data_IF_940276435770
#
_entry.id   IF_940276435770
#
_cell.length_a   1.000
_cell.length_b   1.000
_cell.length_c   1.000
_cell.angle_alpha   90.00
_cell.angle_beta   90.00
_cell.angle_gamma   90.00
#
_symmetry.space_group_name_H-M   'P 1'
#
loop_
_entity.id
_entity.type
_entity.pdbx_description
1 polymer ?
#
# COMPACT_ATOMS: atom_id res chain seq x y z
N UNK A 1 20.54 -10.75 -23.35
CA UNK A 1 20.70 -10.48 -21.49
C UNK A 1 21.40 -9.57 -21.06
N UNK A 2 22.71 -9.94 -21.44
CA UNK A 2 23.71 -9.18 -20.77
C UNK A 2 23.91 -7.48 -21.12
N UNK A 3 23.86 -7.21 -22.58
CA UNK A 3 23.57 -6.03 -23.01
C UNK A 3 21.97 -4.94 -22.29
N UNK A 4 20.86 -5.93 -22.11
CA UNK A 4 20.25 -4.69 -21.40
C UNK A 4 20.50 -4.82 -19.85
N UNK A 5 21.74 -5.42 -19.26
CA UNK A 5 22.32 -5.68 -18.08
C UNK A 5 22.41 -4.34 -17.63
N UNK A 6 23.88 -4.02 -19.30
CA UNK A 6 24.93 -3.26 -19.19
C UNK A 6 24.13 -1.65 -19.12
N UNK A 7 22.89 -1.90 -20.17
CA UNK A 7 21.55 -0.23 -20.76
C UNK A 7 21.25 -0.29 -19.23
N UNK A 8 20.80 -1.28 -18.30
CA UNK A 8 20.43 -1.07 -16.59
C UNK A 8 21.33 -0.16 -15.91
N UNK A 9 22.29 -0.60 -16.58
CA UNK A 9 23.73 -0.27 -15.15
C UNK A 9 24.03 1.16 -15.23
N UNK A 10 24.37 1.68 -16.86
CA UNK A 10 24.36 2.62 -17.84
C UNK A 10 23.09 3.84 -16.92
N UNK A 11 22.09 2.98 -17.36
CA UNK A 11 20.98 4.20 -17.12
C UNK A 11 20.77 4.23 -15.25
N UNK A 12 21.26 4.02 -14.55
CA UNK A 12 21.32 3.66 -13.11
C UNK A 12 20.15 3.08 -12.68
N UNK A 13 19.32 2.41 -13.32
CA UNK A 13 18.32 1.30 -13.70
C UNK A 13 18.43 0.15 -12.59
N UNK A 14 19.45 -0.63 -12.47
CA UNK A 14 20.14 -1.55 -11.91
C UNK A 14 19.89 -1.40 -10.83
N UNK A 15 19.10 -3.10 -10.48
CA UNK A 15 18.02 -3.32 -8.87
C UNK A 15 19.34 -3.96 -8.34
N UNK A 16 19.31 -4.70 -7.24
CA UNK A 16 20.17 -5.26 -6.42
C UNK A 16 20.08 -5.54 -5.21
N UNK A 17 19.69 -7.09 -5.12
CA UNK A 17 19.32 -7.39 -3.92
C UNK A 17 20.27 -7.08 -2.19
N UNK A 18 19.81 -6.70 -1.17
CA UNK A 18 20.67 -6.71 -0.02
C UNK A 18 20.21 -7.36 0.91
N UNK A 19 21.44 -8.45 1.38
CA UNK A 19 21.02 -9.22 2.69
C UNK A 19 20.51 -7.78 4.12
N UNK A 20 19.28 -7.82 4.12
CA UNK A 20 19.15 -7.05 5.42
C UNK A 20 18.40 -8.00 6.69
N UNK A 21 18.55 -7.56 8.24
CA UNK A 21 17.56 -8.00 8.69
C UNK A 21 17.13 -6.76 9.82
N UNK A 22 15.47 -6.92 10.33
CA UNK A 22 15.29 -5.55 11.02
C UNK A 22 15.06 -6.20 12.57
N UNK A 23 15.41 -4.90 13.24
CA UNK A 23 15.13 -5.12 14.63
C UNK A 23 14.34 -3.44 14.93
N UNK A 24 13.21 -3.90 15.19
CA UNK A 24 11.88 -2.81 15.05
C UNK A 24 11.83 -1.69 14.33
N UNK A 25 12.28 -0.10 14.35
CA UNK A 25 12.63 0.41 13.94
C UNK A 25 13.66 0.92 12.55
N UNK A 26 14.83 -0.09 12.70
CA UNK A 26 16.05 0.03 11.98
C UNK A 26 16.07 -1.41 11.25
N UNK A 27 17.13 -1.15 10.52
CA UNK A 27 17.32 -2.17 9.79
C UNK A 27 19.02 -2.52 9.64
N UNK A 28 19.27 -3.34 9.44
CA UNK A 28 20.65 -4.16 9.64
C UNK A 28 21.37 -4.44 8.41
N UNK A 29 22.36 -3.69 7.80
CA UNK A 29 22.69 -3.88 6.56
C UNK A 29 24.40 -4.07 6.88
N UNK A 30 24.93 -4.69 6.20
CA UNK A 30 26.65 -5.55 6.22
C UNK A 30 26.81 -5.06 7.95
N UNK A 31 25.76 -5.74 8.80
CA UNK A 31 26.23 -5.95 10.22
C UNK A 31 25.96 -4.31 11.01
N UNK A 32 25.74 -3.62 10.35
CA UNK A 32 25.27 -2.06 10.81
C UNK A 32 24.29 -2.05 10.93
N UNK A 33 23.97 -1.53 12.37
CA UNK A 33 22.40 -1.10 12.44
C UNK A 33 22.06 0.78 11.85
N UNK A 34 20.76 0.64 11.05
CA UNK A 34 20.49 2.23 10.10
C UNK A 34 19.35 2.10 10.67
N UNK A 35 18.74 3.56 10.80
CA UNK A 35 17.32 3.86 11.17
C UNK A 35 16.45 3.73 9.95
N UNK A 36 15.85 2.75 9.88
CA UNK A 36 14.96 2.51 9.16
C UNK A 36 13.53 3.09 8.65
N UNK A 37 13.78 4.06 7.84
CA UNK A 37 12.75 5.04 7.08
C UNK A 37 12.09 4.46 5.62
N UNK A 38 12.27 3.27 5.87
CA UNK A 38 11.31 2.59 4.70
C UNK A 38 10.59 1.50 4.81
N UNK A 39 10.06 1.22 6.06
CA UNK A 39 9.45 0.03 6.51
C UNK A 39 8.16 0.66 6.26
N UNK A 40 7.17 -0.89 5.68
CA UNK A 40 5.45 -0.15 5.46
C UNK A 40 4.86 -1.13 7.09
N UNK A 41 5.56 -1.21 8.01
CA UNK A 41 5.04 -2.00 9.16
C UNK A 41 4.83 -0.77 10.29
N UNK A 42 3.72 0.04 9.43
CA UNK A 42 3.47 1.15 10.31
C UNK A 42 3.05 1.50 12.04
N UNK A 43 2.24 0.46 12.45
CA UNK A 43 1.91 0.41 13.51
C UNK A 43 3.46 -0.61 14.40
N UNK A 44 4.66 -1.51 13.98
CA UNK A 44 5.42 -2.03 14.37
C UNK A 44 4.97 -2.63 16.25
N UNK A 45 4.22 -3.74 15.99
CA UNK A 45 2.83 -4.62 16.77
C UNK A 45 4.40 -5.33 16.92
N UNK A 46 4.97 -5.47 18.30
CA UNK A 46 5.76 -7.11 18.68
C UNK A 46 4.39 -7.65 19.40
N UNK A 47 4.97 -9.47 18.97
CA UNK A 47 3.79 -10.07 19.28
C UNK A 47 5.11 -11.52 20.10
N UNK A 48 6.50 -11.04 19.47
CA UNK A 48 7.02 -12.30 19.63
C UNK A 48 7.43 -12.93 18.62
N UNK A 49 7.32 -14.04 18.82
CA UNK A 49 8.36 -15.33 17.75
C UNK A 49 6.62 -16.10 17.22
N UNK A 50 6.80 -16.83 15.87
CA UNK A 50 5.61 -17.14 15.25
C UNK A 50 5.96 -18.92 15.37
N UNK A 51 5.24 -19.72 16.10
CA UNK A 51 5.07 -20.73 16.04
C UNK A 51 4.53 -21.50 14.47
N UNK A 52 5.28 -22.41 14.11
CA UNK A 52 5.40 -22.71 12.75
C UNK A 52 4.98 -24.33 12.95
N UNK A 53 3.78 -24.44 13.39
CA UNK A 53 3.17 -25.97 14.21
C UNK A 53 2.32 -26.68 12.60
N UNK A 54 1.88 -25.97 11.66
CA UNK A 54 1.29 -26.52 10.55
C UNK A 54 2.01 -25.36 9.09
N UNK A 55 2.00 -26.42 8.44
CA UNK A 55 2.40 -25.70 6.79
C UNK A 55 1.04 -26.27 5.37
N UNK A 56 0.33 -25.35 5.16
CA UNK A 56 -0.99 -25.72 4.08
C UNK A 56 0.12 -26.04 3.06
N UNK A 57 -0.11 -26.93 2.59
CA UNK A 57 0.76 -27.95 1.03
C UNK A 57 -0.20 -28.20 0.12
N UNK A 58 -1.66 -27.16 0.50
CA UNK A 58 -2.59 -27.33 -1.32
C UNK A 58 -3.68 -26.05 -1.69
N UNK A 59 -4.17 -25.55 -2.60
CA UNK A 59 -4.95 -24.47 -2.36
C UNK A 59 -5.92 -24.38 -1.57
N UNK A 60 -6.83 -23.45 -1.30
CA UNK A 60 -7.82 -23.25 -0.09
C UNK A 60 -8.89 -24.15 -0.92
N UNK A 61 -9.58 -23.89 -2.10
CA UNK A 61 -10.13 -25.06 -2.44
C UNK A 61 -10.39 -26.85 -2.95
N UNK A 62 -8.55 -27.13 -2.36
CA UNK A 62 -8.47 -28.47 -2.15
C UNK A 62 -8.26 -28.85 -1.14
N UNK A 63 -7.73 -28.73 -0.39
CA UNK A 63 -7.11 -29.10 1.18
C UNK A 63 -6.63 -27.73 2.11
N UNK A 64 -6.72 -26.88 1.67
CA UNK A 64 -5.61 -25.81 2.44
C UNK A 64 -6.63 -24.76 3.20
N UNK A 65 -7.67 -25.47 2.96
CA UNK A 65 -8.86 -24.19 3.99
C UNK A 65 -8.99 -24.68 5.46
N UNK A 66 -7.98 -24.15 6.28
CA UNK A 66 -7.88 -24.18 7.92
C UNK A 66 -8.82 -23.39 8.33
N UNK A 67 -9.63 -23.98 9.10
CA UNK A 67 -11.16 -23.39 10.06
C UNK A 67 -10.37 -21.53 10.49
N UNK A 68 -9.43 -21.73 10.46
CA UNK A 68 -9.06 -20.07 10.88
C UNK A 68 -9.01 -19.23 9.76
N UNK A 69 -9.30 -19.28 8.85
CA UNK A 69 -9.50 -18.33 7.92
C UNK A 69 -11.00 -18.13 7.82
N UNK A 70 -11.68 -18.91 8.09
CA UNK A 70 -13.52 -18.20 8.50
C UNK A 70 -12.99 -17.51 9.43
N UNK A 71 -12.51 -17.82 10.62
CA UNK A 71 -12.30 -16.61 11.58
C UNK A 71 -11.97 -14.93 11.58
N UNK A 72 -10.86 -15.52 10.58
CA UNK A 72 -10.09 -14.10 10.33
C UNK A 72 -10.42 -13.58 8.82
N UNK A 73 -11.52 -14.33 8.33
CA UNK A 73 -12.21 -13.32 7.32
C UNK A 73 -13.30 -13.21 7.88
N UNK A 74 -14.46 -13.41 8.80
CA UNK A 74 -15.48 -12.44 9.66
C UNK A 74 -14.94 -11.56 10.26
N UNK A 75 -13.42 -11.09 11.06
CA UNK A 75 -13.07 -10.50 11.88
C UNK A 75 -12.55 -9.18 10.67
N UNK A 76 -12.24 -9.50 9.59
CA UNK A 76 -11.99 -8.62 8.46
C UNK A 76 -13.29 -7.77 7.36
N UNK A 77 -14.22 -8.59 7.64
CA UNK A 77 -15.38 -8.10 7.04
C UNK A 77 -15.90 -7.24 8.08
N UNK A 78 -16.31 -7.57 9.24
CA UNK A 78 -16.75 -6.75 10.44
C UNK A 78 -15.82 -5.54 10.46
N UNK A 79 -14.78 -5.40 10.27
CA UNK A 79 -13.71 -4.34 10.36
C UNK A 79 -13.69 -3.04 9.18
N UNK A 80 -14.09 -4.19 8.36
CA UNK A 80 -14.65 -2.86 7.20
C UNK A 80 -15.66 -2.54 7.47
N UNK A 81 -17.15 -3.40 7.68
CA UNK A 81 -18.25 -3.48 8.03
C UNK A 81 -19.46 -3.48 6.50
N UNK A 82 -18.40 -5.04 6.33
CA UNK A 82 -19.21 -5.29 4.61
C UNK A 82 -19.46 -6.80 5.11
N UNK A 83 -19.96 -7.52 4.16
CA UNK A 83 -20.92 -8.55 4.52
C UNK A 83 -20.11 -10.06 5.12
N UNK A 84 -19.02 -9.62 3.60
CA UNK A 84 -17.89 -11.00 3.81
C UNK A 84 -16.83 -10.51 3.46
N UNK A 85 -15.54 -11.26 3.70
CA UNK A 85 -14.06 -10.92 3.16
C UNK A 85 -13.67 -12.26 2.61
N UNK A 86 -12.72 -12.53 1.83
CA UNK A 86 -11.41 -13.86 1.55
C UNK A 86 -10.35 -12.94 1.41
N UNK A 87 -9.64 -13.96 2.10
CA UNK A 87 -7.75 -13.71 2.27
C UNK A 87 -7.24 -14.21 1.13
N UNK A 88 -6.43 -13.87 0.30
CA UNK A 88 -5.14 -14.01 -0.63
C UNK A 88 -3.99 -14.12 0.27
N UNK A 89 -2.76 -14.72 -0.47
CA UNK A 89 -1.67 -14.96 -0.28
C UNK A 89 -0.67 -13.21 -0.61
N UNK A 90 -1.11 -12.78 -0.81
CA UNK A 90 -0.70 -11.18 -0.94
C UNK A 90 -2.12 -9.86 -1.71
N UNK A 91 -1.50 -9.16 -1.04
CA UNK A 91 -2.39 -7.56 -1.63
C UNK A 91 -2.41 -7.56 -2.98
N UNK A 92 -1.42 -8.05 -3.92
CA UNK A 92 -0.89 -8.00 -5.44
C UNK A 92 -1.72 -9.20 -5.89
N UNK A 93 -1.73 -10.01 -5.20
CA UNK A 93 -3.14 -11.39 -5.40
C UNK A 93 -4.50 -11.24 -5.47
N UNK A 94 -4.82 -9.80 -4.34
CA UNK A 94 -6.10 -9.88 -4.15
C UNK A 94 -6.80 -8.32 -5.02
N UNK A 95 -5.63 -7.52 -5.19
CA UNK A 95 -6.03 -6.98 -6.52
C UNK A 95 -6.36 -7.65 -7.91
N UNK A 96 -5.54 -8.72 -8.33
CA UNK A 96 -5.54 -9.60 -9.41
C UNK A 96 -7.02 -10.00 -9.46
N UNK A 97 -6.84 -10.70 -8.20
CA UNK A 97 -8.34 -11.54 -8.15
C UNK A 97 -9.62 -11.18 -8.10
N UNK A 98 -9.36 -10.11 -7.27
CA UNK A 98 -10.32 -9.11 -7.14
C UNK A 98 -11.27 -8.64 -8.67
N UNK A 99 -10.52 -8.02 -9.29
CA UNK A 99 -10.68 -7.35 -10.68
C UNK A 99 -11.01 -8.21 -11.62
N UNK A 100 -9.93 -9.44 -11.66
CA UNK A 100 -10.23 -9.76 -13.01
C UNK A 100 -11.41 -11.25 -12.85
N UNK A 101 -11.97 -11.19 -11.44
CA UNK A 101 -13.32 -11.89 -11.17
C UNK A 101 -14.43 -10.88 -11.44
N UNK A 102 -14.69 -9.61 -11.42
CA UNK A 102 -15.61 -8.72 -11.39
C UNK A 102 -15.76 -8.09 -12.40
N UNK A 103 -14.22 -7.43 -13.27
CA UNK A 103 -14.53 -6.83 -14.19
C UNK A 103 -14.52 -7.68 -15.37
N UNK A 104 -15.58 -7.52 -16.71
CA UNK A 104 -15.50 -8.54 -17.86
C UNK A 104 -14.89 -7.21 -19.25
N UNK A 105 -14.19 -7.81 -20.06
CA UNK A 105 -14.38 -7.11 -21.49
C UNK A 105 -15.10 -6.35 -21.69
N UNK A 106 -16.53 -6.45 -22.02
CA UNK A 106 -16.70 -5.02 -22.54
C UNK A 106 -17.43 -4.41 -21.45
N UNK A 107 -16.77 -4.26 -20.25
CA UNK A 107 -17.33 -3.52 -19.16
C UNK A 107 -15.72 -2.03 -19.57
N UNK A 108 -16.53 -0.68 -18.73
CA UNK A 108 -15.24 0.44 -18.46
C UNK A 108 -14.99 0.34 -17.38
N UNK A 109 -13.60 0.57 -17.53
CA UNK A 109 -12.55 0.77 -15.86
C UNK A 109 -12.34 2.22 -16.25
N UNK A 110 -12.22 2.67 -14.72
CA UNK A 110 -11.72 4.16 -14.72
C UNK A 110 -11.10 4.55 -13.95
N UNK A 111 -9.67 4.24 -13.97
CA UNK A 111 -8.52 3.79 -13.30
C UNK A 111 -7.42 5.05 -12.62
N UNK A 112 -7.44 5.84 -11.74
CA UNK A 112 -6.51 7.23 -11.33
C UNK A 112 -5.05 6.33 -11.87
N UNK A 113 -3.97 7.30 -12.59
CA UNK A 113 -3.04 7.08 -13.61
C UNK A 113 -1.52 7.18 -12.54
N UNK A 114 -2.07 6.93 -11.26
CA UNK A 114 -0.67 6.86 -10.17
C UNK A 114 -0.80 5.84 -9.24
N UNK A 115 -2.78 4.78 -9.69
CA UNK A 115 -2.76 3.40 -9.49
C UNK A 115 -1.47 2.24 -9.08
N UNK A 116 -1.28 1.23 -7.99
CA UNK A 116 -0.58 0.35 -7.69
C UNK A 116 -0.08 -0.35 -9.23
N UNK A 117 0.65 -1.11 -9.49
CA UNK A 117 1.02 -1.52 -10.61
C UNK A 117 -0.21 -2.96 -10.48
N UNK A 118 -0.13 -3.99 -9.90
CA UNK A 118 -0.94 -4.79 -9.33
C UNK A 118 -2.35 -4.56 -10.04
N UNK A 119 -3.00 -2.83 -9.72
CA UNK A 119 -4.71 -2.80 -10.16
C UNK A 119 -4.04 -2.46 -11.61
N UNK A 120 -2.84 -1.99 -12.19
CA UNK A 120 -3.01 -1.72 -13.72
C UNK A 120 -2.89 -3.04 -14.53
N UNK A 121 -2.46 -3.81 -13.75
CA UNK A 121 -1.90 -5.49 -14.49
C UNK A 121 -3.38 -5.95 -14.51
N UNK A 122 -4.06 -5.66 -13.18
CA UNK A 122 -5.49 -6.53 -12.60
C UNK A 122 -6.29 -6.19 -14.54
N UNK A 123 -6.39 -4.73 -14.38
CA UNK A 123 -7.47 -4.05 -15.32
C UNK A 123 -6.68 -4.78 -16.95
N UNK A 124 -5.85 -4.76 -16.80
CA UNK A 124 -5.35 -5.05 -18.28
C UNK A 124 -5.89 -6.38 -18.85
N UNK A 125 -5.60 -7.62 -17.61
CA UNK A 125 -6.05 -8.72 -17.74
C UNK A 125 -7.53 -9.33 -17.71
N UNK A 126 -7.95 -8.38 -17.00
CA UNK A 126 -9.90 -8.16 -17.43
C UNK A 126 -9.80 -8.29 -18.64
N UNK A 127 -9.39 -7.22 -19.39
CA UNK A 127 -9.94 -7.51 -21.19
C UNK A 127 -10.60 -6.06 -21.07
N UNK A 128 -11.17 -4.95 -20.31
CA UNK A 128 -12.09 -4.30 -20.00
C UNK A 128 -11.34 -2.96 -21.10
N UNK A 129 -12.28 -2.10 -21.25
CA UNK A 129 -11.94 -1.05 -22.07
C UNK A 129 -11.71 0.24 -21.16
N UNK A 130 -10.17 0.13 -20.46
CA UNK A 130 -9.43 1.14 -19.61
C UNK A 130 -9.37 2.89 -20.22
N UNK A 131 -9.97 3.56 -19.10
CA UNK A 131 -9.35 4.78 -19.33
C UNK A 131 -8.93 5.10 -18.06
N UNK A 132 -7.89 6.12 -17.91
CA UNK A 132 -7.05 6.63 -16.98
C UNK A 132 -7.55 8.14 -17.03
N UNK A 133 -7.71 8.38 -15.46
CA UNK A 133 -7.84 9.32 -15.11
C UNK A 133 -7.02 10.21 -14.80
N UNK A 134 -6.69 11.49 -14.22
CA UNK A 134 -5.89 12.43 -13.96
C UNK A 134 -5.35 12.47 -12.72
N UNK A 135 -4.32 12.20 -12.35
CA UNK A 135 -4.30 12.07 -10.61
C UNK A 135 -5.17 12.74 -9.99
N UNK A 136 -6.16 12.19 -8.86
CA UNK A 136 -6.80 12.42 -7.90
C UNK A 136 -7.86 13.84 -8.33
N UNK A 137 -7.90 14.06 -10.20
CA UNK A 137 -8.82 14.76 -10.77
C UNK A 137 -10.11 14.50 -10.68
N UNK A 138 -11.48 14.97 -9.70
CA UNK A 138 -12.81 14.66 -9.81
C UNK A 138 -13.18 14.73 -11.32
N UNK A 139 -12.80 15.90 -11.62
CA UNK A 139 -13.38 16.51 -13.25
C UNK A 139 -13.28 15.84 -13.77
N UNK A 140 -12.11 15.15 -13.85
CA UNK A 140 -11.35 14.38 -15.26
C UNK A 140 -12.22 13.39 -15.11
N UNK A 141 -12.27 12.72 -14.46
CA UNK A 141 -12.47 11.09 -13.91
C UNK A 141 -14.64 11.58 -14.32
N UNK A 142 -15.18 12.74 -14.11
CA UNK A 142 -16.75 13.49 -14.13
C UNK A 142 -17.01 12.95 -15.87
N UNK A 143 -15.93 13.50 -15.83
CA UNK A 143 -15.96 14.12 -17.99
C UNK A 143 -15.76 12.89 -18.76
N UNK A 144 -14.98 11.83 -18.25
CA UNK A 144 -14.71 10.71 -18.71
C UNK A 144 -16.03 9.61 -18.85
N UNK A 145 -16.45 9.60 -17.20
CA UNK A 145 -17.38 8.62 -16.91
C UNK A 145 -18.67 8.80 -17.76
N UNK A 146 -18.69 10.57 -18.02
CA UNK A 146 -20.42 10.96 -18.99
C UNK A 146 -20.31 10.47 -20.17
N UNK A 147 -19.31 10.64 -20.73
CA UNK A 147 -19.04 10.35 -22.21
C UNK A 147 -19.09 8.49 -22.45
N UNK A 148 -19.66 7.89 -21.44
CA UNK A 148 -19.70 6.12 -21.54
C UNK A 148 -20.83 5.44 -21.08
N UNK A 149 -21.40 4.71 -21.94
CA UNK A 149 -22.52 3.52 -21.69
C UNK A 149 -22.01 2.17 -21.40
N UNK A 150 -22.69 1.71 -20.46
CA UNK A 150 -22.13 0.24 -19.98
C UNK A 150 -22.12 0.08 -18.80
N UNK A 151 -21.61 -0.75 -18.35
CA UNK A 151 -21.04 -1.23 -16.86
C UNK A 151 -19.60 -0.18 -16.41
N UNK A 152 -19.61 0.14 -15.54
CA UNK A 152 -18.60 1.59 -15.26
C UNK A 152 -17.98 0.74 -13.75
N UNK A 153 -16.48 0.80 -13.61
CA UNK A 153 -15.81 0.78 -12.58
C UNK A 153 -15.04 1.93 -12.24
N UNK A 154 -14.69 2.21 -11.10
CA UNK A 154 -13.78 3.25 -10.68
C UNK A 154 -12.90 3.04 -9.84
N UNK A 155 -11.61 2.77 -10.22
CA UNK A 155 -10.36 1.62 -9.14
C UNK A 155 -9.67 3.10 -9.12
N UNK A 156 -9.21 2.40 -7.16
CA UNK A 156 -8.59 4.30 -6.92
C UNK A 156 -7.34 3.30 -5.70
N UNK A 157 -6.45 3.94 -4.96
CA UNK A 157 -5.70 4.09 -3.85
C UNK A 157 -6.72 4.69 -3.04
N UNK A 158 -6.81 3.98 -1.70
CA UNK A 158 -7.12 5.29 -0.51
C UNK A 158 -5.40 5.81 -0.05
N UNK A 159 -4.65 5.49 -0.04
CA UNK A 159 -3.73 6.28 0.01
C UNK A 159 -2.28 5.87 -0.97
N UNK A 160 -2.12 6.79 -1.65
CA UNK A 160 -1.03 6.41 -3.03
C UNK A 160 0.28 6.40 -2.34
N UNK A 161 0.59 4.61 -2.49
CA UNK A 161 1.89 4.01 -2.28
C UNK A 161 3.16 4.97 -2.23
N UNK A 162 3.17 5.71 -3.66
CA UNK A 162 4.28 6.71 -3.57
C UNK A 162 4.23 8.28 -3.65
N UNK A 163 3.23 9.41 -3.43
CA UNK A 163 3.31 10.37 -3.17
C UNK A 163 2.70 10.35 -1.36
N UNK A 164 1.74 9.68 -1.13
CA UNK A 164 1.38 9.69 0.06
C UNK A 164 0.47 10.34 0.35
N UNK A 165 0.25 10.53 -0.66
CA UNK A 165 -1.74 11.88 -0.85
C UNK A 165 -3.21 10.79 -0.68
N UNK A 166 -3.82 11.48 -0.23
CA UNK A 166 -5.08 11.01 -0.16
C UNK A 166 -6.28 11.13 -1.55
N UNK A 167 -6.47 10.03 -1.69
CA UNK A 167 -8.06 9.92 -2.43
C UNK A 167 -8.86 10.86 -1.95
N UNK A 168 -9.68 12.04 -2.99
CA UNK A 168 -10.62 12.63 -3.00
C UNK A 168 -11.98 11.63 -3.00
N UNK A 169 -11.91 10.95 -1.68
CA UNK A 169 -13.05 9.38 -1.55
C UNK A 169 -14.64 10.25 -1.53
N UNK A 170 -14.75 11.53 -0.63
CA UNK A 170 -15.78 12.25 -0.83
C UNK A 170 -16.61 12.62 -2.05
N UNK A 171 -15.27 13.04 -2.94
CA UNK A 171 -16.15 13.32 -4.69
C UNK A 171 -16.01 12.50 -5.52
N UNK A 172 -15.14 11.66 -5.44
CA UNK A 172 -15.31 9.82 -6.29
C UNK A 172 -16.73 9.28 -5.84
N UNK A 173 -16.70 9.14 -4.85
CA UNK A 173 -18.29 8.27 -4.22
C UNK A 173 -19.22 8.70 -4.69
N UNK A 174 -19.69 10.26 -4.49
CA UNK A 174 -20.36 11.19 -5.34
C UNK A 174 -20.45 10.86 -6.68
N UNK A 175 -19.64 11.07 -7.03
CA UNK A 175 -19.54 10.55 -8.66
C UNK A 175 -20.13 9.24 -9.19
N UNK A 176 -19.45 8.18 -8.41
CA UNK A 176 -19.86 7.02 -8.76
C UNK A 176 -21.21 6.31 -8.89
N UNK A 177 -21.97 7.04 -7.65
CA UNK A 177 -23.16 7.40 -6.97
C UNK A 177 -24.01 7.14 -8.48
N UNK A 178 -23.71 9.07 -8.76
CA UNK A 178 -24.15 9.38 -9.59
C UNK A 178 -24.15 8.99 -11.04
N UNK A 179 -23.45 8.28 -11.41
CA UNK A 179 -23.13 7.51 -12.64
C UNK A 179 -23.60 5.96 -12.88
N UNK A 180 -23.88 5.52 -11.39
CA UNK A 180 -24.34 4.04 -11.48
C UNK A 180 -22.95 3.14 -11.77
N UNK A 181 -21.95 3.40 -10.80
CA UNK A 181 -20.35 2.42 -11.10
C UNK A 181 -20.11 2.41 -9.56
N UNK A 182 -19.62 1.00 -10.02
CA UNK A 182 -18.89 0.28 -9.07
C UNK A 182 -17.58 1.07 -8.57
N UNK A 183 -17.61 1.32 -7.25
CA UNK A 183 -16.12 2.06 -6.91
C UNK A 183 -15.29 0.00 -6.16
N UNK A 184 -14.64 0.10 -6.79
CA UNK A 184 -12.80 -0.54 -6.12
C UNK A 184 -12.00 0.13 -5.11
N UNK A 185 -11.84 0.05 -3.75
CA UNK A 185 -10.57 0.51 -3.52
C UNK A 185 -9.41 0.20 -3.58
N UNK A 186 -8.60 0.14 -3.13
CA UNK A 186 -7.32 -0.13 -2.30
C UNK A 186 -6.61 0.54 -1.35
N UNK A 187 -7.44 0.16 -0.50
CA UNK A 187 -6.68 1.27 0.99
C UNK A 187 -5.58 0.25 1.53
N UNK A 188 -4.78 -0.32 0.63
CA UNK A 188 -3.43 -0.99 1.52
C UNK A 188 -2.47 -0.06 2.27
N UNK A 189 -2.64 1.02 1.86
CA UNK A 189 -1.73 2.19 2.80
C UNK A 189 -2.47 2.47 4.06
N UNK A 190 -3.90 2.56 3.82
CA UNK A 190 -5.00 3.37 4.84
C UNK A 190 -5.51 2.09 5.58
N UNK A 191 -5.54 1.29 5.40
CA UNK A 191 -6.09 0.54 6.26
C UNK A 191 -5.54 0.06 7.57
N UNK A 192 -6.19 -0.03 9.00
CA UNK A 192 -4.69 -0.14 9.81
C UNK A 192 -4.66 1.03 10.62
N UNK A 193 -4.41 1.86 9.70
CA UNK A 193 -3.92 3.37 9.89
C UNK A 193 -4.89 4.75 10.27
N UNK A 194 -5.44 5.06 8.83
CA UNK A 194 -6.66 5.82 9.02
C UNK A 194 -8.12 5.22 9.54
N UNK A 195 -8.54 5.91 10.57
CA UNK A 195 -9.93 5.62 10.85
C UNK A 195 -10.27 5.34 11.92
N UNK A 196 -11.65 4.91 12.36
CA UNK A 196 -11.78 4.68 13.67
C UNK A 196 -11.58 3.35 13.73
N UNK A 197 -10.40 3.32 14.90
CA UNK A 197 -9.86 1.69 15.22
C UNK A 197 -9.43 1.13 13.80
N UNK A 198 -8.72 2.28 12.65
CA UNK A 198 -7.91 1.91 11.72
C UNK A 198 -8.67 1.25 10.53
N UNK A 199 -10.00 1.82 10.83
CA UNK A 199 -10.80 1.14 9.43
C UNK A 199 -10.62 1.53 7.85
N UNK A 200 -9.52 2.28 7.93
CA UNK A 200 -9.20 2.77 6.98
C UNK A 200 -9.43 4.55 5.93
N UNK A 201 -9.28 4.64 5.05
CA UNK A 201 -9.81 5.94 4.30
C UNK A 201 -11.04 6.34 4.13
N UNK A 202 -11.46 4.90 3.92
CA UNK A 202 -13.16 5.15 3.76
C UNK A 202 -13.70 5.77 4.92
N UNK A 203 -13.00 4.83 6.59
CA UNK A 203 -14.08 5.52 7.44
C UNK A 203 -13.74 6.73 7.69
N UNK A 204 -12.42 7.54 7.97
CA UNK A 204 -11.99 8.89 8.20
C UNK A 204 -12.71 10.03 7.16
N UNK A 205 -13.17 9.66 5.98
CA UNK A 205 -13.34 10.22 5.16
C UNK A 205 -15.42 10.23 5.36
N UNK A 206 -15.49 9.13 6.16
CA UNK A 206 -16.91 8.77 6.11
C UNK A 206 -17.71 9.03 4.96
N UNK A 207 -17.30 7.74 4.23
CA UNK A 207 -17.48 7.24 2.79
C UNK A 207 -17.57 5.50 2.68
N UNK A 208 -17.78 5.68 3.90
CA UNK A 208 -17.35 3.87 3.73
C UNK A 208 -18.32 2.70 3.56
N UNK A 209 -19.48 3.55 3.79
CA UNK A 209 -20.72 2.27 3.02
C UNK A 209 -21.06 3.03 1.91
N UNK A 210 -20.29 4.00 0.93
CA UNK A 210 -20.12 4.22 -0.31
C UNK A 210 -19.65 3.58 -1.72
N UNK A 211 -17.93 2.41 -0.85
CA UNK A 211 -17.52 1.59 -1.45
C UNK A 211 -17.89 0.38 -1.27
N UNK A 212 -18.10 -0.30 -2.57
CA UNK A 212 -18.73 -1.60 -3.35
C UNK A 212 -17.25 -2.53 -2.73
N UNK A 213 -16.09 -2.40 -3.17
CA UNK A 213 -15.16 -3.35 -2.67
C UNK A 213 -13.90 -2.78 -2.13
N UNK A 214 -13.48 -3.24 -1.06
CA UNK A 214 -12.30 -3.22 -0.20
C UNK A 214 -11.41 -4.14 -1.10
N UNK A 215 -10.20 -3.67 -1.21
CA UNK A 215 -9.27 -4.62 -1.11
C UNK A 215 -7.41 -3.63 -0.29
N UNK A 216 -7.21 -4.87 0.15
CA UNK A 216 -6.39 -4.30 1.51
C UNK A 216 -5.13 -5.19 1.13
N UNK A 217 -4.13 -5.55 2.46
CA UNK A 217 -2.82 -5.75 2.83
C UNK A 217 -2.59 -5.72 4.10
N UNK A 218 -2.66 -7.11 4.64
CA UNK A 218 -2.17 -7.50 5.92
C UNK A 218 -0.85 -6.97 6.50
N UNK A 219 -0.23 -7.10 5.59
CA UNK A 219 1.74 -6.72 5.17
C UNK A 219 2.05 -5.79 5.76
N UNK A 220 1.33 -4.56 6.22
CA UNK A 220 1.60 -2.94 5.97
C UNK A 220 1.32 -2.89 7.59
N UNK A 221 0.04 -1.71 7.38
CA UNK A 221 -0.64 -1.25 8.60
C UNK A 221 -0.73 -2.46 9.82
N UNK A 222 -1.28 -3.48 9.68
CA UNK A 222 -1.44 -5.08 10.23
C UNK A 222 -0.02 -5.56 10.84
N UNK A 223 1.00 -5.54 10.17
CA UNK A 223 2.36 -5.80 9.79
C UNK A 223 2.43 -7.13 10.28
N UNK A 224 1.39 -8.07 9.74
CA UNK A 224 1.12 -9.61 9.55
C UNK A 224 1.89 -9.92 8.08
N UNK A 225 1.21 -11.02 7.15
CA UNK A 225 1.24 -11.33 5.59
C UNK A 225 0.08 -11.86 5.28
N UNK A 226 -0.05 -11.49 3.91
CA UNK A 226 -1.31 -11.74 2.42
C UNK A 226 -2.07 -10.01 2.43
N UNK A 227 -3.26 -10.87 1.57
CA UNK A 227 -4.04 -9.56 1.55
C UNK A 227 -5.27 -10.17 1.54
N UNK A 228 -6.69 -9.13 1.25
CA UNK A 228 -7.65 -9.64 1.56
C UNK A 228 -8.69 -8.92 0.63
N UNK A 229 -9.83 -9.40 0.60
CA UNK A 229 -10.95 -7.93 -0.50
C UNK A 229 -12.18 -8.45 0.70
N UNK A 230 -12.78 -7.13 0.93
CA UNK A 230 -14.56 -7.04 1.33
C UNK A 230 -15.26 -6.13 1.07
N UNK A 231 -16.67 -7.27 0.81
CA UNK A 231 -17.37 -6.84 -0.08
C UNK A 231 -19.10 -7.34 0.39
N UNK A 232 -19.77 -6.90 -0.60
CA UNK A 232 -20.80 -7.57 -0.57
C UNK A 232 -20.67 -9.44 -0.58
N UNK A 233 -21.91 -10.29 -0.34
CA UNK A 233 -21.24 -11.72 0.11
C UNK A 233 -21.30 -11.85 -1.79
N UNK A 234 -22.31 -11.84 -2.78
CA UNK A 234 -22.33 -12.05 -3.60
C UNK A 234 -20.46 -12.10 -4.57
N UNK A 235 -20.16 -10.89 -4.27
CA UNK A 235 -18.87 -10.30 -5.08
C UNK A 235 -17.98 -10.97 -4.34
N UNK A 236 -17.73 -11.37 -3.45
CA UNK A 236 -16.88 -12.39 -2.26
C UNK A 236 -17.06 -13.87 -2.65
N UNK A 237 -18.35 -14.89 -2.88
CA UNK A 237 -18.52 -15.60 -3.41
C UNK A 237 -18.12 -15.44 -4.70
N UNK A 238 -18.27 -14.71 -5.89
CA UNK A 238 -17.77 -14.92 -7.58
C UNK A 238 -16.00 -14.48 -7.44
N UNK A 239 -15.77 -14.41 -6.37
CA UNK A 239 -14.12 -14.33 -6.34
C UNK A 239 -13.40 -15.41 -5.88
N UNK A 240 -14.57 -16.15 -5.04
CA UNK A 240 -13.97 -17.52 -4.45
C UNK A 240 -14.09 -18.46 -6.28
N UNK A 241 -15.04 -17.85 -6.79
CA UNK A 241 -15.40 -19.26 -7.84
C UNK A 241 -14.57 -19.10 -9.32
N UNK A 242 -13.89 -17.50 -9.67
CA UNK A 242 -13.38 -17.12 -10.66
C UNK A 242 -11.68 -16.21 -10.56
N UNK A 243 -11.79 -16.72 -9.43
CA UNK A 243 -10.00 -15.58 -9.30
C UNK A 243 -9.52 -16.33 -9.44
N UNK A 244 -8.63 -16.57 -10.23
CA UNK A 244 -7.46 -17.49 -10.66
C UNK A 244 -5.96 -17.23 -9.53
N UNK A 245 -5.56 -16.32 -8.75
CA UNK A 245 -4.69 -15.79 -8.48
C UNK A 245 -5.26 -16.38 -6.68
N UNK A 246 -6.33 -16.96 -6.65
CA UNK A 246 -7.20 -17.79 -5.12
C UNK A 246 -7.20 -19.19 -5.54
N UNK A 247 -7.83 -19.23 -6.73
CA UNK A 247 -7.77 -21.06 -7.10
C UNK A 247 -6.64 -21.67 -7.65
N UNK A 248 -5.70 -21.34 -8.30
CA UNK A 248 -4.54 -21.62 -8.50
C UNK A 248 -3.02 -21.33 -7.72
N UNK A 249 -3.58 -20.89 -6.18
CA UNK A 249 -2.20 -20.45 -5.57
C UNK A 249 -2.36 -21.35 -4.08
N UNK A 250 -1.11 -21.91 -3.61
CA UNK A 250 -1.46 -22.30 -2.22
C UNK A 250 -1.73 -21.50 -1.32
N UNK A 251 -2.85 -21.88 -0.34
CA UNK A 251 -3.01 -21.61 0.97
C UNK A 251 -1.87 -20.33 2.27
N UNK A 252 -2.32 -19.55 2.47
CA UNK A 252 -1.19 -19.15 3.40
C UNK A 252 -0.90 -20.03 4.34
N UNK A 253 0.05 -20.14 5.20
CA UNK A 253 0.19 -21.50 6.46
C UNK A 253 -0.73 -20.64 7.45
N UNK A 254 -1.54 -21.85 8.23
CA UNK A 254 -2.27 -21.45 9.61
C UNK A 254 -1.54 -20.43 10.43
N UNK A 255 -0.49 -21.23 10.66
CA UNK A 255 0.56 -19.94 11.86
C UNK A 255 0.47 -18.13 10.88
N UNK A 256 0.52 -17.92 10.16
CA UNK A 256 -0.05 -16.62 9.63
C UNK A 256 -0.83 -16.20 10.18
N UNK A 257 -2.17 -17.03 9.31
CA UNK A 257 -3.45 -16.57 9.89
C UNK A 257 -3.95 -16.59 11.38
N UNK A 258 -3.05 -17.51 12.19
CA UNK A 258 -3.54 -17.31 13.22
C UNK A 258 -2.80 -16.13 13.80
N UNK A 259 -1.57 -15.78 13.44
CA UNK A 259 -0.53 -14.37 13.85
C UNK A 259 -1.70 -13.37 13.38
N UNK A 260 -2.41 -13.40 11.99
CA UNK A 260 -3.55 -12.20 11.81
C UNK A 260 -4.01 -12.12 12.77
N UNK A 261 -4.94 -13.16 13.43
CA UNK A 261 -5.91 -12.81 14.07
C UNK A 261 -5.51 -12.47 15.48
N UNK A 262 -4.40 -12.57 16.04
CA UNK A 262 -4.06 -11.72 17.12
C UNK A 262 -3.65 -10.42 17.34
N UNK A 263 -3.26 -10.37 15.94
CA UNK A 263 -3.05 -9.16 15.79
C UNK A 263 -4.34 -8.14 15.61
N UNK A 264 -5.40 -8.47 14.88
CA UNK A 264 -6.56 -8.14 14.98
C UNK A 264 -7.22 -7.36 16.30
N UNK A 265 -7.42 -8.76 17.13
CA UNK A 265 -7.89 -8.71 18.23
C UNK A 265 -6.87 -7.66 19.47
N UNK A 266 -5.80 -7.05 19.29
CA UNK A 266 -4.87 -6.13 19.91
C UNK A 266 -5.96 -5.07 19.75
N UNK A 267 -5.68 -4.20 21.13
CA UNK A 267 -5.64 -2.57 21.28
C UNK A 267 -4.64 -1.94 20.56
N UNK A 268 -4.93 -1.67 19.05
CA UNK A 268 -3.65 -0.92 18.67
C UNK A 268 -3.46 0.15 18.67
N UNK A 269 -4.92 1.04 19.57
CA UNK A 269 -4.91 2.38 19.31
C UNK A 269 -3.55 2.98 19.99
N UNK A 270 -2.95 2.81 21.21
CA UNK A 270 -1.76 3.09 21.84
C UNK A 270 -0.93 3.09 20.32
N UNK A 271 -0.66 2.30 19.84
CA UNK A 271 0.29 2.56 18.89
C UNK A 271 -0.25 3.25 17.60
N UNK A 272 -1.00 3.39 17.16
CA UNK A 272 -1.46 4.58 16.00
C UNK A 272 -1.60 6.16 16.93
N UNK A 273 -2.33 5.89 17.78
CA UNK A 273 -1.67 7.52 18.29
C UNK A 273 -0.01 8.02 18.28
N UNK A 274 0.48 6.84 18.59
CA UNK A 274 1.92 7.39 18.38
C UNK A 274 2.42 7.24 17.17
N UNK A 275 2.07 6.84 16.25
CA UNK A 275 2.11 6.54 14.40
C UNK A 275 2.09 8.45 14.25
N UNK A 276 0.63 8.89 14.75
CA UNK A 276 0.33 10.24 14.23
C UNK A 276 1.10 11.04 14.74
N UNK A 277 1.83 10.90 16.16
CA UNK A 277 2.27 11.87 17.11
C UNK A 277 3.49 11.92 16.07
N UNK A 278 4.48 10.86 15.60
CA UNK A 278 5.46 10.97 15.03
C UNK A 278 5.24 11.86 13.87
N UNK A 279 4.15 11.19 12.78
CA UNK A 279 3.66 11.58 11.47
C UNK A 279 4.10 13.13 11.65
N UNK A 280 3.11 13.95 12.27
CA UNK A 280 2.65 15.01 12.51
C UNK A 280 4.39 15.84 12.85
N UNK A 281 5.21 15.13 13.91
CA UNK A 281 6.67 15.94 14.24
C UNK A 281 7.41 16.06 13.33
N UNK A 282 7.25 14.71 12.59
CA UNK A 282 8.37 15.04 11.17
C UNK A 282 7.36 15.57 10.19
N UNK A 283 6.34 15.76 9.33
CA UNK A 283 6.00 16.68 8.67
C UNK A 283 6.58 18.24 8.93
N UNK A 284 6.04 18.95 10.47
CA UNK A 284 6.37 20.14 11.55
C UNK A 284 7.71 20.01 11.24
N UNK A 285 9.13 19.17 11.10
CA UNK A 285 10.55 18.98 11.08
C UNK A 285 11.03 19.66 9.50
N UNK A 286 10.36 18.71 8.66
CA UNK A 286 10.39 18.57 7.17
C UNK A 286 10.38 20.07 6.91
N UNK A 287 9.09 20.88 7.02
CA UNK A 287 8.25 21.75 6.61
C UNK A 287 9.68 23.26 7.57
N UNK A 288 9.93 23.00 8.08
CA UNK A 288 10.73 24.67 9.16
C UNK A 288 12.49 23.85 8.82
N UNK A 289 12.61 23.06 8.12
CA UNK A 289 13.64 22.80 7.24
C UNK A 289 13.84 23.13 6.15
N UNK A 290 12.90 23.60 5.32
CA UNK A 290 12.66 23.92 3.82
C UNK A 290 12.29 22.49 2.83
N UNK A 291 11.72 21.78 3.50
CA UNK A 291 11.07 20.78 2.50
C UNK A 291 9.53 20.71 2.31
N UNK A 292 9.23 21.02 1.10
CA UNK A 292 7.75 21.09 0.89
C UNK A 292 7.30 19.27 0.51
N UNK A 293 6.41 19.01 0.76
CA UNK A 293 5.47 17.73 0.20
C UNK A 293 4.21 17.64 0.65
N UNK A 294 3.28 17.24 -0.28
CA UNK A 294 2.02 17.13 -0.44
C UNK A 294 1.43 16.30 0.72
N UNK A 295 2.60 15.40 1.05
CA UNK A 295 1.81 13.88 1.59
C UNK A 295 1.54 14.33 2.77
N UNK A 296 0.14 13.71 3.44
CA UNK A 296 -0.84 13.93 4.55
C UNK A 296 -0.71 12.41 5.02
N UNK A 297 -0.17 11.87 4.56
CA UNK A 297 0.00 9.93 5.66
C UNK A 297 1.25 10.07 6.35
N UNK A 298 1.62 8.43 6.34
CA UNK A 298 2.54 8.04 6.91
C UNK A 298 3.72 7.67 6.05
N UNK A 299 3.32 7.67 4.55
CA UNK A 299 4.51 8.04 3.58
C UNK A 299 4.99 9.18 2.87
N UNK A 300 6.45 9.84 3.25
CA UNK A 300 6.73 10.91 2.93
C UNK A 300 7.76 10.89 2.13
N UNK A 301 7.56 11.60 0.49
CA UNK A 301 8.06 11.16 -0.33
C UNK A 301 8.51 13.15 -0.13
N UNK A 302 10.38 12.55 -0.67
CA UNK A 302 11.18 13.80 -1.02
C UNK A 302 11.54 13.95 -2.09
N UNK A 303 11.03 15.18 -3.48
CA UNK A 303 10.89 15.24 -4.49
C UNK A 303 12.33 15.69 -5.03
N UNK A 304 13.41 14.53 -5.72
CA UNK A 304 14.86 14.88 -6.57
C UNK A 304 14.76 15.49 -7.86
N UNK A 305 13.91 14.65 -8.57
CA UNK A 305 13.86 14.89 -10.09
C UNK A 305 14.53 13.82 -10.62
N UNK A 306 15.93 14.18 -10.41
CA UNK A 306 16.85 13.12 -11.20
C UNK A 306 17.34 12.11 -10.79
N UNK A 307 17.26 11.02 -11.28
CA UNK A 307 17.77 9.30 -10.87
C UNK A 307 19.18 9.22 -9.94
N UNK A 308 19.95 9.89 -10.85
CA UNK A 308 21.39 9.77 -9.76
C UNK A 308 21.45 10.15 -8.78
N UNK A 309 21.20 12.23 -8.79
CA UNK A 309 20.76 12.57 -7.67
C UNK A 309 20.24 11.85 -6.61
N UNK A 310 19.23 11.22 -6.70
CA UNK A 310 18.42 10.41 -5.72
C UNK A 310 18.99 9.18 -5.42
N UNK A 311 19.85 8.54 -6.06
CA UNK A 311 20.46 7.31 -5.50
C UNK A 311 21.60 8.35 -4.79
N UNK A 312 22.31 9.18 -5.10
CA UNK A 312 23.54 9.71 -4.24
C UNK A 312 23.18 10.23 -2.89
N UNK A 313 21.69 10.99 -2.91
CA UNK A 313 21.08 11.65 -1.38
C UNK A 313 21.07 10.36 -0.88
N UNK A 314 20.61 9.03 -1.43
CA UNK A 314 20.13 8.06 -0.99
C UNK A 314 21.49 7.17 -0.17
N UNK A 315 22.50 7.05 -1.13
CA UNK A 315 24.13 6.84 -0.67
C UNK A 315 24.36 7.48 0.68
N UNK A 316 24.44 9.26 1.25
CA UNK A 316 24.54 10.07 1.86
C UNK A 316 23.84 9.88 3.21
N UNK A 317 22.20 9.58 3.10
CA UNK A 317 21.51 9.15 4.16
C UNK A 317 21.92 7.66 4.36
N UNK A 318 22.71 7.03 3.50
CA UNK A 318 22.88 5.57 4.38
C UNK A 318 24.21 5.87 4.76
N UNK A 319 25.06 6.31 4.80
CA UNK A 319 26.59 6.71 5.33
C UNK A 319 26.25 7.42 7.14
N UNK A 320 24.94 8.11 6.78
CA UNK A 320 24.80 8.72 8.15
C UNK A 320 23.91 7.70 8.69
N UNK A 321 23.63 6.17 8.25
CA UNK A 321 22.78 5.48 9.34
C UNK A 321 21.41 5.59 9.33
N UNK A 322 21.14 6.48 8.25
CA UNK A 322 19.49 6.12 7.63
C UNK A 322 19.33 5.90 6.05
N UNK A 323 18.20 4.66 6.41
CA UNK A 323 17.82 3.52 5.49
C UNK A 323 16.58 4.47 4.93
N UNK A 324 16.73 5.50 3.58
CA UNK A 324 15.69 5.77 2.85
C UNK A 324 15.48 5.40 1.41
N UNK A 325 15.24 4.47 1.33
CA UNK A 325 14.85 4.00 -0.33
C UNK A 325 14.49 5.27 -1.37
N UNK A 326 15.97 5.43 -2.44
CA UNK A 326 15.38 5.76 -3.55
C UNK A 326 14.39 5.17 -4.41
N UNK A 327 13.64 6.09 -5.23
CA UNK A 327 12.32 5.51 -5.86
C UNK A 327 12.80 6.42 -6.99
N UNK A 328 12.59 5.32 -8.29
CA UNK A 328 13.32 5.76 -9.67
C UNK A 328 12.32 5.03 -10.66
N UNK A 329 12.97 5.73 -11.79
CA UNK A 329 11.68 4.99 -13.48
C UNK A 329 12.55 3.29 -13.16
N UNK A 330 11.63 2.61 -13.38
CA UNK A 330 9.50 2.79 -14.06
C UNK A 330 9.24 2.75 -13.21
N UNK A 331 9.15 2.92 -11.68
CA UNK A 331 8.15 2.71 -10.45
C UNK A 331 7.41 4.15 -10.71
N UNK A 332 8.32 5.25 -10.81
CA UNK A 332 7.99 6.67 -11.22
C UNK A 332 8.12 7.17 -12.39
N UNK A 333 7.57 8.11 -12.89
CA UNK A 333 7.67 9.13 -14.50
C UNK A 333 9.38 8.89 -14.26
N UNK A 334 9.92 8.93 -15.28
CA UNK A 334 11.35 9.72 -15.46
C UNK A 334 11.46 10.74 -15.44
N UNK A 335 12.92 11.58 -14.44
CA UNK A 335 12.93 12.69 -14.32
C UNK A 335 11.70 13.22 -12.79
N UNK A 336 11.20 12.33 -11.89
CA UNK A 336 10.82 12.15 -10.95
C UNK A 336 10.90 11.58 -10.11
N UNK A 337 12.19 11.25 -10.01
CA UNK A 337 13.09 10.45 -8.97
C UNK A 337 12.44 10.87 -7.35
N UNK A 338 12.72 10.32 -6.43
CA UNK A 338 12.39 10.86 -4.99
C UNK A 338 13.19 9.73 -3.85
N UNK A 339 13.16 10.44 -2.64
CA UNK A 339 13.36 9.89 -1.65
C UNK A 339 11.83 9.13 -0.82
N UNK A 340 11.35 8.18 -0.77
CA UNK A 340 10.61 7.43 -0.06
C UNK A 340 10.63 7.34 1.40
N UNK A 341 10.05 8.12 2.38
CA UNK A 341 10.24 8.02 3.62
C UNK A 341 8.49 7.43 3.96
N UNK A 342 8.97 6.79 5.22
CA UNK A 342 7.82 5.98 5.78
C UNK A 342 7.92 5.90 7.29
N UNK A 343 7.28 7.22 7.71
CA UNK A 343 7.04 7.30 9.68
C UNK A 343 6.00 5.92 10.07
N UNK A 344 7.23 5.15 11.14
CA UNK A 344 6.53 4.45 11.94
C UNK A 344 5.98 4.41 13.40
N UNK A 345 5.33 3.76 14.19
CA UNK A 345 4.87 3.80 15.29
C UNK A 345 6.48 3.44 16.21
N UNK A 346 7.27 2.67 15.89
CA UNK A 346 8.59 2.30 16.28
C UNK A 346 9.26 3.45 16.58
N UNK A 347 9.71 4.18 15.41
CA UNK A 347 10.41 5.54 15.94
C UNK A 347 10.69 6.50 17.18
N UNK A 348 11.51 6.86 17.74
CA UNK A 348 11.57 7.95 19.33
C UNK A 348 11.59 8.72 18.55
N UNK A 349 11.13 10.10 19.61
CA UNK A 349 11.90 11.31 18.73
C UNK A 349 12.75 11.89 18.57
N UNK A 350 13.91 10.98 19.68
CA UNK A 350 15.29 11.37 19.46
C UNK A 350 16.05 10.90 17.60
N UNK A 351 15.06 9.74 17.50
CA UNK A 351 15.14 9.20 15.83
C UNK A 351 15.03 9.58 14.88
N UNK A 352 13.50 10.52 15.33
CA UNK A 352 12.93 11.68 14.27
C UNK A 352 13.74 13.10 14.11
N UNK A 353 14.42 13.84 15.65
CA UNK A 353 15.07 14.78 15.39
C UNK A 353 16.35 14.38 14.85
N UNK A 354 17.03 13.43 14.67
CA UNK A 354 17.96 12.97 13.89
C UNK A 354 17.95 12.76 12.69
N UNK A 355 17.01 12.24 12.24
CA UNK A 355 16.55 11.91 10.82
C UNK A 355 16.51 14.01 10.34
N UNK A 356 15.80 14.52 10.54
CA UNK A 356 15.64 15.79 10.24
C UNK A 356 16.82 16.13 9.89
N UNK A 357 17.80 16.90 10.84
CA UNK A 357 19.16 17.20 10.98
C UNK A 357 19.72 16.53 9.72
N UNK A 358 19.69 14.91 9.52
CA UNK A 358 20.77 14.70 8.45
C UNK A 358 20.09 15.06 7.31
N UNK A 359 18.66 15.05 7.05
CA UNK A 359 18.37 15.63 5.64
C UNK A 359 17.91 17.21 5.85
N UNK A 360 18.16 18.31 6.78
CA UNK A 360 19.11 19.16 6.33
C UNK A 360 19.78 18.94 5.35
N UNK A 361 21.02 18.42 6.29
CA UNK A 361 22.55 18.54 5.64
C UNK A 361 22.31 18.27 4.11
N UNK A 362 21.49 17.01 3.96
CA UNK A 362 21.43 16.38 2.72
C UNK A 362 20.65 17.35 1.59
N UNK A 363 19.79 17.71 2.06
CA UNK A 363 19.06 19.21 1.38
C UNK A 363 19.94 20.12 0.86
N UNK A 364 20.47 20.86 1.83
CA UNK A 364 21.39 21.69 1.24
C UNK A 364 22.23 21.32 0.30
N UNK A 365 23.31 19.91 0.92
CA UNK A 365 24.15 19.75 0.10
C UNK A 365 24.07 19.17 -1.25
N UNK A 366 22.65 18.51 -1.69
CA UNK A 366 22.44 18.22 -3.19
C UNK A 366 21.13 19.33 -3.53
N UNK A 367 21.25 20.60 -2.74
CA UNK A 367 20.12 21.81 -3.89
C UNK A 367 19.10 21.43 -4.25
N UNK A 368 18.41 20.80 -2.69
CA UNK A 368 16.89 20.24 -2.58
C UNK A 368 16.16 21.68 -1.67
N UNK A 369 16.76 21.80 -0.96
CA UNK A 369 16.02 23.05 -0.25
C UNK A 369 17.27 24.47 0.27
#
# INVERSE_FOLDING_TARGET
>A
MEKKLRQLKNDNLLRKLRNTSIDKGHIIISQKKHLNLSSNDYLGINLGMINYSQMQSSSRLISGNDSNFEKLEKLLSKHKSQEKSIVYPTGYMANLGAITSIVEKNDFVFSDELNHVSIIEACKLSGAKIKIYKHNDAEDLKKKLNKTNGRKFIITEGVFSMDGDIANLKEITNISANNNSILILDDAHGDFVFGRNGRGTGDVLGVNKKIDVYISSLSKGLGSFGGYISSQKSVVDLCINQSRSFIYTSALPASIINFSIKRLNMNREKRRKKLWKNIKAFHKGLENIGFVTKSSSQIIPIMIGNEKKAMDFGKFLLSKNIFAQPIRFPTVKKGSARIRMSITAWHTKKEIDYALEVLEKAGRRFQII
#
